data_IF_085687694429
#
_entry.id   IF_085687694429
#
_cell.length_a   1.000
_cell.length_b   1.000
_cell.length_c   1.000
_cell.angle_alpha   90.00
_cell.angle_beta   90.00
_cell.angle_gamma   90.00
#
_symmetry.space_group_name_H-M   'P 1'
#
loop_
_entity.id
_entity.type
_entity.pdbx_description
1 polymer ?
#
# COMPACT_ATOMS: atom_id res chain seq x y z
N UNK A 1 -7.10 -32.53 7.70
CA UNK A 1 -6.29 -31.70 8.38
C UNK A 1 -6.68 -30.93 9.83
N UNK A 2 -8.00 -30.86 9.98
CA UNK A 2 -8.50 -30.15 11.13
C UNK A 2 -7.85 -30.63 12.45
N UNK A 3 -7.18 -29.50 13.19
CA UNK A 3 -6.37 -30.04 13.99
C UNK A 3 -7.63 -30.02 15.31
N UNK A 4 -7.05 -31.11 16.68
CA UNK A 4 -8.23 -30.96 17.79
C UNK A 4 -7.50 -30.26 18.41
N UNK A 5 -6.82 -29.02 18.07
CA UNK A 5 -6.47 -28.08 18.67
C UNK A 5 -7.93 -27.23 18.86
N UNK A 6 -8.50 -27.00 20.62
CA UNK A 6 -9.49 -26.02 20.92
C UNK A 6 -8.89 -24.19 20.41
N UNK A 7 -9.62 -24.10 20.03
CA UNK A 7 -9.83 -22.57 19.15
C UNK A 7 -9.18 -21.37 20.40
N UNK A 8 -8.44 -20.66 19.91
CA UNK A 8 -7.62 -19.73 20.74
C UNK A 8 -8.67 -19.29 21.59
N UNK A 9 -8.57 -19.16 22.97
CA UNK A 9 -9.02 -17.97 23.40
C UNK A 9 -8.96 -16.53 23.99
N UNK A 10 -9.96 -15.81 24.01
CA UNK A 10 -9.83 -14.49 24.39
C UNK A 10 -8.40 -13.97 24.65
N UNK A 11 -6.84 -13.25 24.66
CA UNK A 11 -6.20 -12.54 25.35
C UNK A 11 -6.20 -11.45 26.00
N UNK A 12 -6.01 -10.88 27.23
CA UNK A 12 -6.06 -9.90 27.76
C UNK A 12 -4.17 -9.13 28.26
N UNK A 13 -4.45 -7.75 27.38
CA UNK A 13 -3.09 -7.35 27.81
C UNK A 13 -3.28 -6.71 29.24
N UNK A 14 -2.48 -7.53 29.96
CA UNK A 14 -1.65 -7.15 31.42
C UNK A 14 -0.89 -6.35 31.50
N UNK A 15 -0.17 -5.10 31.58
CA UNK A 15 1.29 -4.73 31.25
C UNK A 15 1.59 -5.02 29.96
N UNK A 16 2.78 -5.78 30.27
CA UNK A 16 3.36 -5.65 28.99
C UNK A 16 3.65 -7.53 28.30
N UNK A 17 2.36 -8.04 29.17
CA UNK A 17 1.94 -9.38 28.42
C UNK A 17 0.49 -9.38 27.99
N UNK A 18 0.53 -10.33 27.20
CA UNK A 18 -1.07 -11.30 27.03
C UNK A 18 -1.27 -12.26 27.94
N UNK A 19 -2.23 -12.00 28.00
CA UNK A 19 -2.51 -12.89 29.51
C UNK A 19 -4.03 -14.16 28.81
N UNK A 20 -4.02 -15.10 28.99
CA UNK A 20 -5.44 -15.78 28.80
C UNK A 20 -6.65 -15.97 29.82
N UNK A 21 -7.24 -16.56 29.82
CA UNK A 21 -8.58 -16.70 30.69
C UNK A 21 -8.18 -17.40 32.27
N UNK A 22 -7.22 -18.27 31.84
CA UNK A 22 -6.56 -19.11 33.12
C UNK A 22 -5.12 -18.21 33.65
N UNK A 23 -5.35 -17.12 33.41
CA UNK A 23 -3.86 -16.11 33.74
C UNK A 23 -2.15 -16.99 33.41
N UNK A 24 -2.16 -17.50 32.36
CA UNK A 24 -1.10 -18.15 31.94
C UNK A 24 -0.98 -16.66 30.78
N UNK A 25 1.01 -16.42 30.98
CA UNK A 25 1.53 -15.68 30.18
C UNK A 25 1.44 -16.28 28.56
N UNK A 26 1.03 -15.56 27.71
CA UNK A 26 1.06 -16.24 26.01
C UNK A 26 1.99 -16.51 25.29
N UNK A 27 3.11 -16.58 24.93
CA UNK A 27 4.02 -16.18 24.29
C UNK A 27 3.33 -16.31 22.67
N UNK A 28 3.55 -15.02 21.96
CA UNK A 28 3.05 -15.27 20.49
C UNK A 28 3.92 -15.39 19.41
N UNK A 29 4.17 -16.47 18.74
CA UNK A 29 5.32 -16.99 17.46
C UNK A 29 4.38 -16.68 16.03
N UNK A 30 4.62 -16.00 15.45
CA UNK A 30 3.70 -15.34 14.32
C UNK A 30 4.61 -15.36 13.03
N UNK A 31 3.44 -15.66 12.07
CA UNK A 31 4.06 -15.24 10.57
C UNK A 31 3.28 -14.23 10.02
N UNK A 32 3.87 -13.19 9.33
CA UNK A 32 3.11 -12.66 8.10
C UNK A 32 2.22 -13.85 7.13
N UNK A 33 1.11 -13.20 7.40
CA UNK A 33 -0.20 -14.16 6.40
C UNK A 33 -0.20 -13.05 4.92
N UNK A 34 0.31 -13.24 4.43
CA UNK A 34 0.79 -12.88 3.04
C UNK A 34 -0.02 -12.62 1.75
N UNK A 35 0.27 -14.03 1.20
CA UNK A 35 -0.06 -15.10 -0.21
C UNK A 35 -0.45 -14.19 -1.59
N UNK A 36 0.22 -13.10 -1.21
CA UNK A 36 -0.33 -11.81 -2.38
C UNK A 36 -1.56 -11.53 -2.30
N UNK A 37 -1.96 -10.53 -1.06
CA UNK A 37 -3.01 -10.22 -0.75
C UNK A 37 -3.04 -8.73 -0.59
N UNK A 38 -1.44 -8.43 -2.21
CA UNK A 38 -1.60 -6.77 -1.79
C UNK A 38 -1.63 -6.45 -3.42
N UNK A 39 -2.32 -7.92 -4.29
CA UNK A 39 -2.77 -7.30 -5.39
C UNK A 39 -3.97 -8.30 -5.64
N UNK A 40 -4.97 -7.58 -7.11
CA UNK A 40 -6.00 -8.19 -7.23
C UNK A 40 -5.85 -9.48 -7.42
N UNK A 41 -7.34 -10.38 -7.69
CA UNK A 41 -7.24 -11.68 -7.86
C UNK A 41 -8.10 -11.37 -8.91
N UNK A 42 -8.98 -10.29 -9.30
CA UNK A 42 -9.79 -10.57 -10.38
C UNK A 42 -10.10 -9.13 -11.21
N UNK A 43 -10.30 -9.22 -12.96
CA UNK A 43 -10.46 -10.34 -13.53
C UNK A 43 -9.71 -10.86 -13.84
N UNK A 44 -8.56 -10.68 -13.10
CA UNK A 44 -6.84 -11.62 -13.93
C UNK A 44 -6.48 -11.71 -12.25
N UNK A 45 -5.34 -12.46 -12.36
CA UNK A 45 -4.00 -12.30 -11.53
C UNK A 45 -3.25 -11.30 -12.26
N UNK A 46 -3.49 -9.71 -11.53
CA UNK A 46 -2.97 -9.03 -11.79
C UNK A 46 -1.46 -8.50 -11.21
N UNK A 47 -0.23 -9.52 -12.03
CA UNK A 47 0.91 -8.96 -11.64
C UNK A 47 1.34 -7.73 -12.41
N UNK A 48 2.36 -7.23 -11.43
CA UNK A 48 2.58 -5.90 -11.59
C UNK A 48 3.79 -5.47 -12.78
N UNK A 49 4.08 -6.57 -13.42
CA UNK A 49 4.69 -6.28 -14.72
C UNK A 49 3.90 -6.53 -15.80
N UNK A 50 3.14 -7.09 -15.92
CA UNK A 50 1.69 -6.22 -16.66
C UNK A 50 0.79 -5.31 -16.96
N UNK A 51 0.98 -4.11 -17.53
CA UNK A 51 0.09 -3.47 -17.97
C UNK A 51 -1.44 -3.74 -17.91
N UNK A 52 -1.67 -4.72 -18.46
CA UNK A 52 -3.09 -5.10 -19.28
C UNK A 52 -2.57 -7.23 -19.67
N UNK A 53 -4.21 -7.46 -20.27
CA UNK A 53 -4.03 -8.33 -20.83
C UNK A 53 -5.56 -8.76 -21.53
N UNK A 54 -5.70 -9.89 -22.15
CA UNK A 54 -7.49 -10.17 -22.65
C UNK A 54 -7.16 -11.71 -22.27
N UNK A 55 -8.43 -11.77 -21.64
CA UNK A 55 -8.65 -13.63 -20.77
C UNK A 55 -9.40 -14.20 -21.86
N UNK A 56 -9.37 -15.80 -21.67
CA UNK A 56 -9.59 -16.67 -22.69
C UNK A 56 -11.51 -16.50 -22.91
N UNK A 57 -12.09 -15.59 -21.99
CA UNK A 57 -13.94 -15.60 -22.74
C UNK A 57 -13.62 -14.17 -23.26
N UNK A 58 -12.63 -13.19 -23.57
CA UNK A 58 -12.62 -11.98 -24.34
C UNK A 58 -12.60 -10.76 -23.31
N UNK A 59 -12.53 -11.11 -22.43
CA UNK A 59 -12.49 -9.97 -21.34
C UNK A 59 -10.83 -9.44 -21.68
N UNK A 60 -11.13 -7.76 -21.79
CA UNK A 60 -9.80 -6.71 -21.49
C UNK A 60 -10.01 -6.89 -20.18
N UNK A 61 -8.83 -6.45 -19.66
CA UNK A 61 -7.99 -6.26 -18.61
C UNK A 61 -6.80 -4.92 -18.50
N UNK A 62 -7.10 -4.35 -17.42
CA UNK A 62 -5.65 -3.60 -17.00
C UNK A 62 -4.88 -3.41 -15.66
N UNK A 63 -3.62 -3.09 -15.80
CA UNK A 63 -3.66 -2.69 -14.43
C UNK A 63 -4.45 -1.21 -13.86
N UNK A 64 -4.28 -0.18 -14.97
CA UNK A 64 -4.91 1.06 -14.55
C UNK A 64 -6.28 0.67 -13.83
N UNK A 65 -7.08 -0.34 -13.83
CA UNK A 65 -8.36 -0.23 -13.50
C UNK A 65 -8.19 -1.11 -11.95
N UNK A 66 -8.50 -0.36 -10.99
CA UNK A 66 -8.67 0.08 -9.31
C UNK A 66 -9.99 0.40 -9.06
N UNK A 67 -11.41 0.30 -10.00
CA UNK A 67 -12.47 0.32 -9.73
C UNK A 67 -12.95 -1.24 -9.74
N UNK A 68 -12.49 -2.17 -10.55
CA UNK A 68 -13.62 -3.46 -10.52
C UNK A 68 -13.00 -4.58 -10.07
N UNK A 69 -11.87 -4.26 -9.65
CA UNK A 69 -11.26 -5.84 -9.38
C UNK A 69 -11.65 -6.26 -7.95
N UNK A 70 -11.42 -7.36 -7.78
CA UNK A 70 -11.69 -7.91 -6.16
C UNK A 70 -10.00 -8.58 -5.36
N UNK A 71 -10.30 -8.69 -4.51
CA UNK A 71 -9.53 -9.02 -3.74
C UNK A 71 -9.93 -10.41 -2.69
N UNK A 72 -11.01 -10.79 -3.10
CA UNK A 72 -11.62 -12.11 -2.71
C UNK A 72 -10.38 -13.52 -3.11
N UNK A 73 -10.35 -14.51 -1.96
CA UNK A 73 -9.06 -15.77 -2.61
C UNK A 73 -7.78 -15.26 -2.30
N UNK A 74 -7.39 -14.18 -1.66
CA UNK A 74 -6.37 -13.92 -0.76
C UNK A 74 -6.25 -13.29 0.41
N UNK A 75 -5.32 -14.47 1.44
CA UNK A 75 -4.46 -15.41 0.95
C UNK A 75 -4.23 -16.37 -0.16
N UNK A 76 -5.35 -16.91 0.29
CA UNK A 76 -5.53 -18.21 -1.12
C UNK A 76 -6.78 -18.44 -0.68
N UNK A 77 -7.17 -19.52 -1.94
CA UNK A 77 -8.71 -19.88 -2.13
C UNK A 77 -9.03 -20.45 -0.62
N UNK A 78 -10.40 -20.47 0.22
CA UNK A 78 -10.69 -20.65 1.28
C UNK A 78 -11.26 -22.79 1.39
N UNK A 79 -10.72 -23.42 -0.12
CA UNK A 79 -10.47 -24.58 0.13
C UNK A 79 -9.32 -25.14 0.01
N UNK A 80 -8.15 -24.58 -0.41
CA UNK A 80 -6.98 -24.36 0.32
C UNK A 80 -6.32 -24.01 1.54
N UNK A 81 -7.32 -23.24 2.42
CA UNK A 81 -7.14 -23.08 3.41
C UNK A 81 -6.69 -24.04 4.59
N UNK A 82 -7.28 -25.15 4.64
CA UNK A 82 -7.06 -26.40 5.80
C UNK A 82 -5.27 -26.73 5.60
N UNK A 83 -4.66 -26.63 4.22
CA UNK A 83 -3.42 -26.93 4.28
C UNK A 83 -2.90 -26.31 4.37
N UNK A 84 -2.66 -24.83 4.16
CA UNK A 84 -1.69 -23.78 4.72
C UNK A 84 -1.71 -23.70 5.95
N UNK A 85 -3.01 -23.70 6.46
CA UNK A 85 -3.19 -23.33 8.24
C UNK A 85 -2.44 -24.68 9.25
N UNK A 86 -2.78 -26.01 8.37
CA UNK A 86 -2.36 -26.79 9.12
C UNK A 86 -0.94 -26.81 9.02
N UNK A 87 0.05 -26.69 7.64
CA UNK A 87 1.52 -26.63 7.73
C UNK A 87 2.12 -25.34 8.96
N UNK A 88 1.57 -24.16 8.76
CA UNK A 88 2.24 -23.03 9.43
C UNK A 88 1.89 -23.77 11.01
N UNK A 89 1.16 -24.46 11.08
CA UNK A 89 0.73 -24.94 12.55
C UNK A 89 1.77 -26.32 12.95
N UNK A 90 1.73 -26.92 12.06
CA UNK A 90 2.66 -28.09 12.07
C UNK A 90 4.71 -26.91 12.54
N UNK A 91 4.53 -26.17 11.97
CA UNK A 91 5.80 -25.22 12.22
C UNK A 91 5.73 -24.49 13.41
N UNK A 92 5.11 -24.89 14.23
CA UNK A 92 5.03 -24.58 15.64
C UNK A 92 4.18 -22.83 15.75
N UNK A 93 3.76 -22.65 14.89
CA UNK A 93 3.34 -20.61 14.90
C UNK A 93 2.20 -20.81 15.65
N UNK A 94 1.51 -19.86 16.03
CA UNK A 94 0.10 -19.41 16.90
C UNK A 94 -0.52 -18.43 16.41
N UNK A 95 0.35 -17.75 15.83
CA UNK A 95 -0.26 -15.80 15.47
C UNK A 95 0.02 -15.84 14.00
N UNK A 96 -0.73 -15.34 13.46
CA UNK A 96 -1.38 -14.78 12.12
C UNK A 96 -0.93 -13.35 12.12
N UNK A 97 -0.47 -12.55 11.23
CA UNK A 97 -0.51 -11.03 10.79
C UNK A 97 -1.35 -11.36 9.66
N UNK A 98 -2.78 -11.13 9.49
CA UNK A 98 -3.22 -11.25 8.60
C UNK A 98 -2.92 -9.79 7.52
N UNK A 99 -2.38 -9.93 6.30
CA UNK A 99 -2.19 -8.81 5.63
C UNK A 99 -3.14 -8.53 4.27
N UNK A 100 -3.63 -7.15 5.11
CA UNK A 100 -5.26 -6.65 4.54
C UNK A 100 -4.96 -5.17 3.65
N UNK A 101 -5.01 -4.92 2.60
CA UNK A 101 -5.12 -3.33 2.43
C UNK A 101 -6.11 -2.57 2.37
N UNK A 102 -5.98 -1.32 2.82
CA UNK A 102 -7.22 -0.52 1.54
C UNK A 102 -8.34 -0.97 0.75
N UNK A 103 -7.49 -1.36 -0.20
CA UNK A 103 -8.18 -0.84 -1.67
C UNK A 103 -8.67 -2.75 -1.71
N UNK A 104 -8.36 -3.65 -0.75
CA UNK A 104 -9.23 -4.68 -1.26
C UNK A 104 -10.35 -4.31 -0.22
N UNK A 105 -10.68 -3.35 0.42
CA UNK A 105 -12.14 -3.04 1.31
C UNK A 105 -12.91 -2.02 0.90
N UNK A 106 -12.01 -1.31 -0.18
CA UNK A 106 -12.64 0.00 -0.41
C UNK A 106 -12.11 0.41 -2.02
N UNK A 107 -12.21 -0.55 -3.11
CA UNK A 107 -11.62 -0.29 -4.64
C UNK A 107 -12.33 0.67 -5.02
N UNK A 108 -13.51 0.08 -5.16
CA UNK A 108 -15.14 0.98 -6.09
C UNK A 108 -14.83 2.64 -5.91
N UNK A 109 -14.79 3.09 -4.53
CA UNK A 109 -14.67 4.20 -4.25
C UNK A 109 -14.99 4.98 -2.49
N UNK A 110 -14.79 5.81 -2.36
CA UNK A 110 -15.33 6.63 -1.17
C UNK A 110 -16.71 6.10 -0.90
N UNK A 111 -16.18 5.46 0.48
CA UNK A 111 -17.92 4.78 1.36
C UNK A 111 -18.23 3.71 0.66
N UNK A 112 -17.79 3.08 -0.35
CA UNK A 112 -18.32 1.88 -1.54
C UNK A 112 -17.29 0.79 -1.16
N UNK A 113 -17.80 -0.26 0.13
CA UNK A 113 -17.02 -1.30 1.01
C UNK A 113 -17.61 -2.47 0.36
N UNK A 114 -16.80 -3.20 -0.14
CA UNK A 114 -16.66 -4.29 -0.37
C UNK A 114 -16.91 -5.58 0.98
N UNK A 115 -18.06 -5.96 0.37
CA UNK A 115 -18.33 -6.87 1.35
C UNK A 115 -18.44 -7.73 1.25
N UNK A 116 -18.48 -8.61 0.02
CA UNK A 116 -17.63 -9.86 -0.59
C UNK A 116 -16.25 -10.17 0.54
N UNK A 117 -14.97 -9.17 -0.30
CA UNK A 117 -14.21 -9.35 0.93
C UNK A 117 -14.00 -9.13 1.82
N UNK A 118 -15.05 -8.49 2.91
CA UNK A 118 -14.60 -8.43 4.58
C UNK A 118 -15.44 -10.29 5.26
N UNK A 119 -16.64 -10.95 4.26
CA UNK A 119 -17.33 -11.68 4.02
C UNK A 119 -16.10 -12.90 4.39
N UNK A 120 -15.21 -12.65 2.97
CA UNK A 120 -14.34 -13.56 2.79
C UNK A 120 -13.06 -14.24 3.72
N UNK A 121 -12.74 -12.64 4.50
CA UNK A 121 -11.45 -12.29 5.39
C UNK A 121 -12.28 -13.03 6.52
N UNK A 122 -13.51 -12.69 7.26
CA UNK A 122 -14.19 -12.94 8.06
C UNK A 122 -13.64 -15.36 8.67
N UNK A 123 -14.06 -15.58 7.16
CA UNK A 123 -14.19 -17.06 6.79
C UNK A 123 -12.55 -17.55 6.80
N UNK A 124 -11.82 -16.66 6.99
CA UNK A 124 -10.12 -17.13 6.73
C UNK A 124 -9.96 -17.15 8.29
N UNK A 125 -10.04 -15.98 9.04
CA UNK A 125 -10.30 -16.15 10.48
C UNK A 125 -10.89 -16.81 11.25
N UNK A 126 -12.26 -17.29 10.70
CA UNK A 126 -13.09 -18.69 11.92
C UNK A 126 -12.77 -19.68 10.95
N UNK A 127 -11.77 -19.98 10.06
CA UNK A 127 -10.84 -21.43 9.64
C UNK A 127 -9.83 -21.46 10.23
N UNK A 128 -8.92 -20.29 10.33
CA UNK A 128 -7.61 -19.76 11.40
C UNK A 128 -7.89 -20.66 13.08
N UNK A 129 -9.09 -19.86 13.37
CA UNK A 129 -9.58 -20.52 14.68
C UNK A 129 -9.45 -22.28 15.44
N UNK A 130 -10.11 -22.59 14.12
CA UNK A 130 -9.69 -24.27 13.97
C UNK A 130 -8.12 -25.13 14.44
N UNK A 131 -7.42 -24.00 14.17
CA UNK A 131 -5.77 -24.41 13.51
C UNK A 131 -4.96 -24.15 14.89
N UNK A 132 -5.79 -23.50 16.20
CA UNK A 132 -5.00 -22.47 17.40
C UNK A 132 -4.16 -21.39 17.24
N UNK A 133 -4.59 -21.11 16.18
CA UNK A 133 -4.62 -19.33 15.76
C UNK A 133 -4.64 -17.57 16.07
N UNK A 134 -3.98 -17.39 17.03
CA UNK A 134 -4.50 -15.67 17.03
C UNK A 134 -4.43 -14.97 15.70
N UNK A 135 -5.37 -14.30 14.98
CA UNK A 135 -4.64 -13.32 13.92
C UNK A 135 -4.75 -11.85 14.64
N UNK A 136 -3.51 -11.36 14.31
CA UNK A 136 -3.72 -9.79 14.45
C UNK A 136 -3.80 -8.86 12.65
N UNK A 137 -5.18 -8.42 12.67
CA UNK A 137 -5.47 -7.70 11.40
C UNK A 137 -4.17 -6.39 11.21
N UNK A 138 -3.87 -6.57 9.76
CA UNK A 138 -2.64 -5.43 9.38
C UNK A 138 -3.04 -4.77 8.64
N UNK A 139 -3.29 -3.64 8.54
CA UNK A 139 -3.78 -2.69 7.27
C UNK A 139 -2.17 -2.36 7.09
N UNK A 140 -2.35 -2.81 5.96
CA UNK A 140 -1.15 -2.94 5.22
C UNK A 140 -1.08 -1.84 3.87
N UNK A 141 0.23 -1.43 3.55
CA UNK A 141 1.06 -0.18 2.31
C UNK A 141 2.06 -1.01 2.31
N UNK A 142 2.82 -0.53 0.84
CA UNK A 142 3.92 0.30 0.73
C UNK A 142 4.10 1.13 -0.48
N UNK A 143 4.51 2.27 0.06
CA UNK A 143 5.16 2.90 -0.50
C UNK A 143 3.20 3.74 -1.28
N UNK A 144 2.57 3.51 -0.33
CA UNK A 144 0.84 4.67 -0.73
C UNK A 144 0.30 3.94 -1.72
N UNK A 145 0.25 2.88 -3.15
CA UNK A 145 -0.60 2.47 -3.40
C UNK A 145 0.10 1.42 -4.62
N UNK A 146 -0.41 0.37 -5.53
CA UNK A 146 -0.23 -0.11 -6.26
C UNK A 146 0.71 0.69 -7.54
N UNK A 147 -0.41 2.29 -7.56
CA UNK A 147 0.18 2.89 -8.81
C UNK A 147 1.59 3.08 -8.31
N UNK A 148 1.54 3.97 -7.44
CA UNK A 148 2.78 4.29 -7.03
C UNK A 148 4.14 3.66 -6.82
N UNK A 149 3.89 2.45 -7.16
CA UNK A 149 4.79 1.63 -7.14
C UNK A 149 4.94 0.76 -6.05
N UNK A 150 4.09 0.30 -5.05
CA UNK A 150 3.83 -0.70 -3.65
C UNK A 150 2.51 -1.04 -3.95
N UNK A 151 1.79 -0.92 -2.69
CA UNK A 151 0.70 -1.72 -2.54
C UNK A 151 0.11 -0.75 -1.49
N UNK A 152 -1.50 -1.27 -0.85
CA UNK A 152 -2.10 -0.52 0.15
C UNK A 152 -3.49 0.19 0.18
N UNK A 153 -3.44 1.63 -0.54
CA UNK A 153 -4.51 2.08 -0.74
C UNK A 153 -4.62 2.43 -2.09
N UNK A 154 -6.33 2.55 -2.16
CA UNK A 154 -6.95 2.55 -3.71
C UNK A 154 -6.57 3.46 -4.53
N UNK A 155 -7.04 3.83 -5.84
CA UNK A 155 -6.15 4.47 -6.97
C UNK A 155 -7.32 5.64 -6.74
N UNK A 156 -8.83 5.77 -6.38
CA UNK A 156 -9.42 6.88 -5.87
C UNK A 156 -9.09 7.70 -5.02
N UNK A 157 -7.89 7.65 -4.00
CA UNK A 157 -7.03 8.22 -2.94
C UNK A 157 -6.09 9.30 -3.60
N UNK A 158 -5.58 8.82 -4.79
CA UNK A 158 -4.56 9.63 -6.00
C UNK A 158 -5.55 10.49 -6.49
N UNK A 159 -6.44 9.81 -7.18
CA UNK A 159 -7.51 10.33 -8.22
C UNK A 159 -8.76 11.81 -7.31
N UNK A 160 -8.96 11.44 -6.37
CA UNK A 160 -9.66 12.64 -5.63
C UNK A 160 -8.44 14.09 -5.35
N UNK A 161 -7.16 13.44 -5.60
CA UNK A 161 -6.11 14.65 -5.32
C UNK A 161 -5.96 15.86 -6.70
N UNK A 162 -6.44 14.44 -7.72
CA UNK A 162 -6.21 15.67 -9.42
C UNK A 162 -5.01 14.37 -9.89
N UNK A 163 -4.49 13.79 -9.24
CA UNK A 163 -3.21 12.68 -9.44
C UNK A 163 -3.92 11.78 -10.63
N UNK A 164 -4.20 11.79 -12.06
CA UNK A 164 -3.76 11.05 -12.71
C UNK A 164 -2.86 9.07 -12.87
N UNK A 165 -3.62 8.70 -12.47
CA UNK A 165 -2.60 7.39 -12.17
C UNK A 165 -1.77 6.86 -13.68
N UNK A 166 -2.35 7.15 -14.27
CA UNK A 166 -1.66 6.46 -15.72
C UNK A 166 -0.52 7.38 -16.45
N UNK A 167 -0.11 8.41 -15.82
CA UNK A 167 0.89 9.58 -16.21
C UNK A 167 2.16 9.82 -15.42
N UNK A 168 1.91 8.79 -14.28
CA UNK A 168 3.21 8.65 -12.52
C UNK A 168 4.46 8.21 -13.01
N UNK A 169 4.75 7.34 -13.89
CA UNK A 169 6.03 7.13 -14.36
C UNK A 169 6.32 7.99 -15.88
N UNK A 170 5.81 8.26 -16.14
CA UNK A 170 6.02 9.35 -17.44
C UNK A 170 6.45 10.67 -16.73
N UNK A 171 5.81 11.70 -15.68
CA UNK A 171 6.57 12.30 -14.57
C UNK A 171 7.21 11.90 -13.03
N UNK A 172 7.96 10.76 -13.38
CA UNK A 172 8.72 9.70 -12.51
C UNK A 172 8.33 10.63 -11.20
N UNK A 173 6.84 10.58 -11.04
CA UNK A 173 6.68 10.78 -9.78
C UNK A 173 6.23 9.60 -8.92
N UNK A 174 6.44 8.34 -9.70
CA UNK A 174 6.92 6.96 -9.14
C UNK A 174 7.62 6.26 -10.38
N UNK A 175 8.02 5.10 -9.71
CA UNK A 175 8.48 4.10 -11.14
C UNK A 175 7.45 2.67 -10.43
N UNK A 176 6.84 1.90 -11.51
CA UNK A 176 6.65 0.85 -11.35
C UNK A 176 7.17 -0.16 -12.27
N UNK A 177 6.68 -1.45 -12.09
CA UNK A 177 7.33 -2.59 -12.94
C UNK A 177 6.94 -2.11 -14.61
N UNK A 178 5.37 -1.61 -14.51
CA UNK A 178 4.88 -1.49 -16.23
C UNK A 178 5.31 -0.59 -16.93
N UNK A 179 6.75 0.41 -15.75
CA UNK A 179 7.09 1.42 -16.60
C UNK A 179 8.67 0.87 -17.28
N UNK A 180 8.74 -0.49 -17.34
CA UNK A 180 9.91 -1.07 -17.77
C UNK A 180 9.48 -1.51 -18.54
N UNK A 181 10.61 -1.32 -19.94
CA UNK A 181 10.07 -2.47 -21.19
C UNK A 181 10.67 -3.95 -20.93
N UNK A 182 11.85 -3.67 -20.43
CA UNK A 182 12.57 -4.97 -19.99
C UNK A 182 12.06 -5.69 -18.11
N UNK A 183 11.40 -6.65 -17.74
CA UNK A 183 10.86 -6.32 -16.36
C UNK A 183 12.21 -7.14 -15.87
N UNK A 184 12.98 -7.89 -16.76
CA UNK A 184 14.37 -8.59 -16.35
C UNK A 184 15.26 -7.30 -15.84
N UNK A 185 15.40 -6.48 -16.62
CA UNK A 185 16.53 -4.91 -15.93
C UNK A 185 15.70 -4.41 -15.12
N UNK A 186 14.58 -4.27 -14.56
CA UNK A 186 13.98 -3.67 -13.17
C UNK A 186 15.20 -3.88 -12.37
N UNK A 187 15.58 -2.71 -11.45
CA UNK A 187 16.51 -2.91 -10.73
C UNK A 187 16.10 -3.06 -9.49
N UNK A 188 16.87 -4.19 -8.76
CA UNK A 188 16.77 -4.57 -7.24
C UNK A 188 16.48 -3.24 -6.37
N UNK A 189 15.70 -3.61 -5.26
CA UNK A 189 15.71 -2.68 -4.01
C UNK A 189 15.19 -1.34 -4.80
N UNK A 190 14.56 -1.42 -6.17
CA UNK A 190 14.15 0.49 -6.92
C UNK A 190 12.87 0.91 -6.22
N UNK A 191 11.57 -0.27 -6.13
CA UNK A 191 10.67 -0.06 -5.08
C UNK A 191 10.27 0.91 -3.88
N UNK A 192 11.37 0.48 -2.89
CA UNK A 192 11.26 1.49 -1.37
C UNK A 192 11.60 2.81 -1.79
N UNK A 193 12.52 3.57 -3.08
CA UNK A 193 12.54 4.83 -3.46
C UNK A 193 11.38 5.66 -3.67
N UNK A 194 10.01 4.53 -3.94
CA UNK A 194 8.88 5.32 -4.47
C UNK A 194 8.55 6.01 -3.12
N UNK A 195 8.51 5.71 -2.11
CA UNK A 195 8.49 6.42 -0.73
C UNK A 195 8.36 8.11 -0.97
N UNK A 196 10.03 8.47 -1.43
CA UNK A 196 10.36 9.45 -1.49
C UNK A 196 10.52 10.07 -2.73
N UNK A 197 9.26 9.39 -3.76
CA UNK A 197 9.15 10.26 -4.53
C UNK A 197 7.61 11.15 -4.67
N UNK A 198 7.89 12.04 -6.05
CA UNK A 198 7.00 13.09 -5.93
C UNK A 198 4.93 12.52 -5.23
N UNK A 199 4.65 11.58 -6.08
CA UNK A 199 3.35 10.66 -5.61
C UNK A 199 3.08 10.62 -4.54
N UNK A 200 4.17 9.17 -3.67
CA UNK A 200 3.88 8.33 -2.45
C UNK A 200 4.20 10.02 -1.29
N UNK A 201 5.09 10.89 -1.14
CA UNK A 201 5.44 11.70 -0.81
C UNK A 201 4.32 12.94 0.06
N UNK A 202 3.78 12.90 -1.23
CA UNK A 202 2.33 13.97 -1.65
C UNK A 202 1.50 13.44 -0.35
N UNK A 203 1.22 12.37 -0.93
CA UNK A 203 0.03 11.62 -0.33
C UNK A 203 0.44 11.36 1.04
N UNK A 204 1.37 11.23 1.60
CA UNK A 204 1.49 10.77 3.00
C UNK A 204 1.47 12.42 3.73
N UNK A 205 1.98 13.24 2.93
CA UNK A 205 1.87 15.02 3.61
C UNK A 205 0.06 14.91 3.60
N UNK A 206 -0.53 14.89 2.43
CA UNK A 206 -2.28 15.20 2.95
C UNK A 206 -2.93 14.51 3.29
N UNK A 207 -2.57 12.98 3.77
CA UNK A 207 -3.07 12.56 5.16
C UNK A 207 -2.58 12.58 6.24
N UNK A 208 -1.25 12.98 6.93
CA UNK A 208 -1.09 13.44 7.85
C UNK A 208 -1.03 14.65 8.67
N UNK A 209 -0.96 15.91 7.44
CA UNK A 209 -1.05 16.94 7.99
C UNK A 209 -1.40 18.27 6.92
N UNK A 210 -2.49 17.50 6.16
CA UNK A 210 -2.71 18.07 4.88
C UNK A 210 -3.61 19.62 4.98
N UNK A 211 -4.11 19.49 6.38
CA UNK A 211 -4.92 20.72 6.60
C UNK A 211 -4.23 21.99 6.94
N UNK A 212 -2.26 21.52 7.57
CA UNK A 212 -1.83 22.67 7.89
C UNK A 212 -0.23 22.94 6.14
N UNK A 213 -0.26 21.66 5.49
CA UNK A 213 0.43 22.09 4.62
C UNK A 213 0.17 22.07 3.18
N UNK A 214 -1.68 21.80 3.21
CA UNK A 214 -1.91 22.17 1.83
C UNK A 214 -3.50 22.69 2.41
N UNK A 215 -4.06 23.27 2.77
CA UNK A 215 -5.05 23.98 3.46
C UNK A 215 -6.16 24.01 2.28
N UNK A 216 -5.93 24.10 1.19
CA UNK A 216 -6.52 24.95 -0.31
C UNK A 216 -7.00 23.59 -1.09
N UNK A 217 -6.05 22.25 -0.36
CA UNK A 217 -6.71 20.67 -0.91
C UNK A 217 -7.58 20.67 -0.08
N UNK A 218 -8.72 20.56 -1.18
CA UNK A 218 -10.34 20.37 -0.59
C UNK A 218 -10.63 19.56 -1.82
N UNK A 219 -11.29 17.86 -0.87
CA UNK A 219 -12.10 17.18 -2.19
C UNK A 219 -13.56 17.43 -1.74
N UNK A 220 -14.44 17.89 -2.66
CA UNK A 220 -15.83 18.12 -2.56
C UNK A 220 -16.08 19.18 -1.06
N UNK A 221 -15.30 20.33 -0.99
CA UNK A 221 -15.09 21.34 0.24
C UNK A 221 -14.98 20.52 1.05
N UNK A 222 -13.83 19.59 1.40
CA UNK A 222 -14.14 18.78 2.70
C UNK A 222 -12.64 18.59 2.70
N UNK A 223 -11.50 19.41 3.71
CA UNK A 223 -9.70 19.32 3.85
C UNK A 223 -9.51 17.92 3.56
N UNK A 224 -8.56 17.58 2.43
CA UNK A 224 -8.01 16.67 2.20
C UNK A 224 -7.50 15.73 2.87
N UNK A 225 -6.86 16.00 4.25
CA UNK A 225 -7.01 15.45 5.30
C UNK A 225 -7.90 14.30 6.08
N UNK A 226 -8.78 15.14 6.64
CA UNK A 226 -10.17 14.82 6.93
C UNK A 226 -11.15 14.02 6.18
N UNK A 227 -11.15 14.36 4.74
CA UNK A 227 -11.38 13.19 3.72
C UNK A 227 -10.41 12.33 3.47
N UNK A 228 -9.47 11.29 3.61
CA UNK A 228 -8.52 10.60 3.44
C UNK A 228 -8.58 10.15 5.15
N UNK A 229 -8.27 10.76 5.83
CA UNK A 229 -8.19 9.99 7.03
C UNK A 229 -9.86 9.18 7.97
N UNK A 230 -11.02 10.03 6.99
CA UNK A 230 -12.50 9.59 7.87
C UNK A 230 -12.46 8.34 6.61
N UNK A 231 -12.09 8.38 5.51
CA UNK A 231 -12.53 6.90 4.89
C UNK A 231 -11.61 5.90 4.76
N UNK A 232 -10.18 5.91 4.97
CA UNK A 232 -9.35 4.71 5.71
C UNK A 232 -9.66 4.38 6.99
N UNK A 233 -10.01 5.11 8.20
CA UNK A 233 -10.71 4.93 9.39
C UNK A 233 -12.40 3.92 9.38
N UNK A 234 -12.96 4.53 8.20
CA UNK A 234 -14.16 4.07 7.98
C UNK A 234 -14.34 2.51 7.37
N UNK A 235 -13.14 2.73 6.26
CA UNK A 235 -13.08 0.77 6.31
C UNK A 235 -12.35 0.11 7.27
N UNK A 236 -11.20 0.35 7.99
CA UNK A 236 -10.89 -0.22 9.27
C UNK A 236 -12.66 -0.69 10.07
N UNK A 237 -12.94 0.02 10.24
CA UNK A 237 -14.03 0.31 10.87
C UNK A 237 -15.14 -0.83 10.12
N UNK A 238 -15.18 -0.72 8.88
CA UNK A 238 -15.77 -1.59 7.80
C UNK A 238 -15.58 -3.52 8.50
N UNK A 239 -14.05 -3.52 8.34
CA UNK A 239 -13.31 -5.13 8.60
C UNK A 239 -13.88 -5.22 9.90
N UNK A 240 -13.43 -4.03 10.82
CA UNK A 240 -13.53 -4.84 12.52
C UNK A 240 -15.22 -5.39 12.52
N UNK A 241 -15.96 -4.18 11.90
CA UNK A 241 -17.29 -5.08 12.44
C UNK A 241 -17.82 -5.96 11.56
N UNK A 242 -16.96 -6.74 10.40
CA UNK A 242 -17.76 -7.96 9.94
C UNK A 242 -17.19 -9.25 10.42
N UNK A 243 -15.71 -8.44 11.37
CA UNK A 243 -14.96 -9.48 11.97
C UNK A 243 -15.72 -9.70 13.52
N UNK A 244 -16.47 -8.54 14.06
CA UNK A 244 -16.90 -8.51 15.38
C UNK A 244 -17.47 -9.85 15.61
N UNK A 245 -17.09 -10.34 17.10
CA UNK A 245 -17.70 -11.89 18.20
C UNK A 245 -16.66 -12.97 17.57
N UNK A 246 -15.29 -12.72 16.85
CA UNK A 246 -14.11 -13.49 16.58
C UNK A 246 -13.20 -13.51 17.53
N UNK A 247 -13.12 -14.70 18.78
CA UNK A 247 -12.17 -14.32 19.78
C UNK A 247 -11.11 -14.52 19.78
N UNK A 248 -10.29 -15.13 18.24
CA UNK A 248 -9.08 -15.20 18.03
C UNK A 248 -8.48 -13.98 17.20
N UNK A 249 -9.24 -13.17 16.96
CA UNK A 249 -8.85 -11.66 16.86
C UNK A 249 -8.31 -10.71 17.85
N UNK A 250 -7.12 -10.71 18.00
CA UNK A 250 -6.35 -9.81 19.12
C UNK A 250 -5.95 -8.73 18.69
N UNK A 251 -6.44 -7.82 17.68
CA UNK A 251 -5.86 -6.83 17.47
C UNK A 251 -6.08 -6.49 16.33
N UNK A 252 -5.65 -4.50 15.58
CA UNK A 252 -5.57 -3.98 14.72
C UNK A 252 -4.46 -3.19 15.02
N UNK A 253 -3.40 -2.90 13.67
CA UNK A 253 -2.57 -2.27 13.37
C UNK A 253 -3.33 -0.77 13.00
N UNK A 254 -2.87 0.07 13.07
CA UNK A 254 -3.17 1.61 12.54
C UNK A 254 -2.64 1.94 10.89
N UNK A 255 -1.02 1.07 10.64
CA UNK A 255 -1.13 1.48 9.26
C UNK A 255 0.64 0.49 9.13
N UNK A 256 1.09 -0.34 8.23
CA UNK A 256 2.15 -0.94 7.98
C UNK A 256 3.15 0.47 7.67
N UNK A 257 4.14 0.45 8.51
CA UNK A 257 5.36 1.59 8.07
C UNK A 257 4.95 2.90 7.75
N UNK A 258 4.43 3.78 8.55
CA UNK A 258 3.75 5.33 8.12
C UNK A 258 4.93 6.07 7.85
N UNK A 259 5.11 6.39 6.30
CA UNK A 259 5.97 7.38 5.84
C UNK A 259 5.78 8.54 6.33
N UNK A 260 6.61 9.96 6.42
CA UNK A 260 5.92 10.99 7.00
C UNK A 260 5.67 11.84 5.56
N UNK A 261 6.33 11.42 4.74
CA UNK A 261 6.10 12.47 3.07
C UNK A 261 7.04 13.45 3.05
N UNK A 262 6.74 14.62 3.16
CA UNK A 262 7.30 15.96 2.86
C UNK A 262 7.30 16.68 4.43
N UNK A 263 6.37 16.01 5.89
CA UNK A 263 6.68 16.27 7.23
C UNK A 263 8.32 16.78 7.61
N UNK A 264 9.00 17.60 8.08
CA UNK A 264 10.24 18.09 8.19
C UNK A 264 11.44 18.59 7.44
N UNK A 265 10.71 18.12 6.02
CA UNK A 265 11.59 18.35 5.04
C UNK A 265 12.06 19.65 4.59
N UNK A 266 13.31 20.30 4.95
CA UNK A 266 13.44 21.63 5.62
C UNK A 266 14.24 22.00 4.03
N UNK A 267 15.03 21.56 3.08
CA UNK A 267 14.96 22.24 1.58
C UNK A 267 14.41 21.49 0.59
N UNK A 268 14.03 21.65 0.42
CA UNK A 268 12.99 21.21 -1.57
C UNK A 268 13.96 20.95 -2.47
N UNK A 269 15.16 21.59 -2.33
CA UNK A 269 16.32 21.69 -3.25
C UNK A 269 17.32 20.09 -3.05
N UNK A 270 16.96 19.56 -2.09
CA UNK A 270 17.61 18.45 -1.24
C UNK A 270 16.68 17.08 -1.45
N UNK A 271 17.76 15.71 -1.69
CA UNK A 271 16.75 14.89 -1.57
C UNK A 271 16.26 14.65 -0.16
N UNK A 272 15.23 14.34 -0.13
CA UNK A 272 14.22 14.27 1.21
C UNK A 272 14.68 13.01 1.83
N UNK A 273 15.41 12.34 1.39
CA UNK A 273 15.69 10.56 2.26
C UNK A 273 17.12 9.57 1.65
N UNK A 274 17.40 9.18 2.32
CA UNK A 274 18.49 7.90 2.24
C UNK A 274 18.45 7.17 1.34
N UNK A 275 17.57 6.42 1.13
CA UNK A 275 17.48 6.01 -0.17
C UNK A 275 17.71 6.39 -1.50
N UNK A 276 18.85 5.67 -2.23
CA UNK A 276 19.20 6.53 -3.49
C UNK A 276 19.29 5.46 -4.62
N UNK A 277 18.46 4.86 -5.15
CA UNK A 277 18.68 4.49 -6.35
C UNK A 277 18.04 4.58 -7.49
N UNK A 278 18.68 4.65 -8.86
CA UNK A 278 17.44 4.99 -10.16
C UNK A 278 17.87 6.71 -9.92
N UNK A 279 17.07 6.97 -10.83
CA UNK A 279 16.32 8.28 -10.78
C UNK A 279 15.67 9.01 -9.50
N UNK A 280 16.14 10.14 -8.48
CA UNK A 280 16.13 10.48 -7.28
C UNK A 280 15.62 11.99 -7.88
N UNK A 281 13.91 12.65 -7.73
CA UNK A 281 14.37 13.81 -7.65
C UNK A 281 14.24 14.47 -6.07
N UNK A 282 14.47 15.95 -6.30
CA UNK A 282 14.15 16.51 -4.74
C UNK A 282 13.13 16.39 -5.20
N UNK A 283 11.98 16.68 -3.77
CA UNK A 283 10.80 17.78 -3.48
C UNK A 283 10.69 18.77 -4.30
N UNK A 284 11.31 19.26 -4.68
CA UNK A 284 11.09 20.53 -6.04
C UNK A 284 11.48 20.03 -6.94
N UNK A 285 12.32 19.37 -7.74
CA UNK A 285 12.29 18.75 -8.39
C UNK A 285 10.86 17.85 -9.40
N UNK A 286 10.27 16.98 -8.24
CA UNK A 286 9.37 15.99 -8.41
C UNK A 286 8.21 17.45 -8.62
N UNK A 287 8.08 18.34 -7.76
CA UNK A 287 7.04 19.04 -8.10
C UNK A 287 6.99 19.85 -9.53
N UNK A 288 8.09 20.27 -9.76
CA UNK A 288 8.55 20.90 -11.40
C UNK A 288 8.15 19.86 -12.38
N UNK A 289 8.47 18.64 -12.42
CA UNK A 289 8.34 17.17 -12.94
C UNK A 289 6.53 17.49 -13.28
N UNK A 290 5.94 16.96 -11.75
CA UNK A 290 4.78 16.61 -11.84
C UNK A 290 3.80 17.94 -12.64
N UNK A 291 4.14 19.18 -13.08
CA UNK A 291 4.14 20.60 -13.00
C UNK A 291 3.86 20.15 -14.65
N UNK A 292 4.69 19.44 -15.67
CA UNK A 292 4.97 19.35 -16.74
C UNK A 292 6.08 20.35 -17.56
N UNK A 293 7.22 20.17 -16.49
CA UNK A 293 8.26 21.43 -16.97
C UNK A 293 9.50 20.14 -16.70
N UNK A 294 10.21 20.10 -18.03
CA UNK A 294 11.11 18.77 -18.38
C UNK A 294 12.50 19.01 -16.85
N UNK A 295 13.24 18.55 -16.03
CA UNK A 295 13.65 18.81 -15.25
C UNK A 295 15.05 17.68 -15.15
N UNK A 296 16.38 18.42 -15.07
CA UNK A 296 17.45 17.32 -14.91
C UNK A 296 17.15 16.96 -13.57
N UNK A 297 17.77 15.48 -13.14
CA UNK A 297 17.01 14.49 -11.79
C UNK A 297 18.77 13.65 -12.09
N UNK A 298 18.96 13.84 -11.04
CA UNK A 298 20.01 12.86 -10.39
C UNK A 298 19.78 11.52 -10.40
N UNK A 299 20.69 10.47 -11.49
CA UNK A 299 21.10 9.28 -11.28
C UNK A 299 21.96 8.55 -10.28
N UNK A 300 21.08 7.73 -9.55
CA UNK A 300 22.13 6.86 -8.58
C UNK A 300 22.52 5.54 -8.42
N UNK A 301 22.81 4.81 -8.22
CA UNK A 301 23.13 3.31 -7.95
C UNK A 301 23.28 3.04 -6.68
N UNK A 302 22.54 2.00 -6.37
CA UNK A 302 23.26 1.70 -4.61
C UNK A 302 24.55 1.15 -4.02
N UNK A 303 24.75 0.18 -5.66
CA UNK A 303 25.74 -0.65 -5.86
C UNK A 303 26.92 0.11 -5.90
N UNK A 304 27.14 1.26 -6.38
CA UNK A 304 28.24 2.35 -6.48
C UNK A 304 28.65 2.93 -5.23
N UNK A 305 30.09 2.79 -5.29
CA UNK A 305 30.81 3.07 -3.35
C UNK A 305 31.00 4.63 -4.12
N UNK A 306 30.89 4.82 -5.24
CA UNK A 306 30.47 6.35 -5.30
C UNK A 306 29.37 7.50 -4.82
N UNK A 307 28.68 7.20 -5.05
CA UNK A 307 27.19 6.95 -4.60
C UNK A 307 27.01 7.03 -3.29
N UNK A 308 27.91 5.89 -2.27
CA UNK A 308 27.75 5.85 -1.07
C UNK A 308 28.61 6.38 -0.28
N UNK A 309 29.37 7.19 -0.74
CA UNK A 309 30.64 7.75 -0.28
C UNK A 309 30.13 9.36 -0.16
N UNK A 310 29.94 9.80 -1.80
CA UNK A 310 29.79 11.47 -1.83
C UNK A 310 28.36 11.62 -1.53
N UNK A 311 27.48 11.07 -1.49
CA UNK A 311 26.21 11.19 -1.67
C UNK A 311 25.54 11.74 -2.80
N UNK A 312 26.89 12.14 -4.34
CA UNK A 312 26.55 12.22 -5.09
C UNK A 312 25.79 11.37 -6.48
N UNK A 313 24.92 11.95 -7.42
CA UNK A 313 24.60 11.50 -8.76
C UNK A 313 25.75 11.23 -9.79
N UNK A 314 25.90 9.78 -10.49
CA UNK A 314 26.59 9.37 -11.38
C UNK A 314 26.48 10.21 -12.45
N UNK A 315 25.26 10.72 -12.89
CA UNK A 315 24.59 11.40 -13.81
C UNK A 315 23.77 12.27 -13.47
N UNK A 316 23.12 13.65 -14.20
CA UNK A 316 22.03 13.62 -14.60
C UNK A 316 21.44 13.93 -15.75
N UNK A 317 20.10 13.39 -15.88
CA UNK A 317 19.36 13.51 -16.72
C UNK A 317 18.07 13.95 -17.30
N UNK A 318 17.18 14.87 -17.75
CA UNK A 318 16.51 15.40 -18.03
C UNK A 318 15.25 14.50 -18.31
N UNK A 319 14.50 14.48 -17.48
CA UNK A 319 13.04 13.51 -18.05
C UNK A 319 11.84 14.75 -17.96
N UNK A 320 10.87 13.41 -18.45
CA UNK A 320 9.23 14.51 -18.80
C UNK A 320 9.62 15.25 -20.15
N UNK A 321 10.16 14.99 -20.81
CA UNK A 321 10.73 15.79 -22.50
C UNK A 321 9.34 16.47 -22.68
N UNK A 322 8.20 15.35 -22.98
CA UNK A 322 7.32 15.49 -23.54
C UNK A 322 6.24 16.67 -22.49
N UNK A 323 6.52 17.33 -21.62
CA UNK A 323 5.94 18.36 -20.81
C UNK A 323 4.78 17.98 -20.24
N UNK A 324 4.52 16.19 -19.87
CA UNK A 324 3.19 16.00 -19.48
C UNK A 324 2.81 16.62 -18.00
N UNK A 325 1.64 16.41 -17.81
CA UNK A 325 0.77 17.04 -16.58
C UNK A 325 0.23 15.76 -16.13
N UNK A 326 1.04 15.78 -14.56
CA UNK A 326 0.80 14.33 -13.34
C UNK A 326 -0.94 14.58 -13.50
N UNK A 327 -1.56 15.85 -13.72
CA UNK A 327 -2.93 16.47 -13.46
C UNK A 327 -3.78 15.71 -14.31
N UNK A 328 -5.34 15.13 -13.42
CA UNK A 328 -6.12 14.91 -14.13
C UNK A 328 -6.73 16.59 -15.00
N UNK A 329 -8.05 16.54 -15.48
CA UNK A 329 -8.28 17.88 -16.17
C UNK A 329 -9.37 18.58 -15.02
N UNK A 330 -9.09 20.01 -14.60
CA UNK A 330 -9.00 20.56 -13.80
C UNK A 330 -8.62 20.55 -12.69
N UNK A 331 -7.48 19.83 -12.73
CA UNK A 331 -6.50 19.57 -11.49
C UNK A 331 -4.81 20.17 -11.97
N UNK A 332 -4.22 20.63 -10.36
CA UNK A 332 -2.99 21.19 -10.70
C UNK A 332 -2.34 20.57 -9.27
N UNK A 333 -0.96 20.92 -9.47
CA UNK A 333 -0.02 20.58 -8.49
C UNK A 333 -1.09 21.43 -6.93
N UNK A 334 -0.87 20.42 -5.95
CA UNK A 334 -1.60 21.08 -4.81
C UNK A 334 -0.91 21.64 -3.71
N UNK A 335 0.77 21.41 -4.17
CA UNK A 335 1.86 22.65 -3.56
C UNK A 335 1.96 23.93 -4.33
N UNK A 336 1.03 24.29 -5.61
CA UNK A 336 1.43 25.35 -6.12
C UNK A 336 0.49 26.14 -6.00
N UNK A 337 -0.75 26.29 -5.50
CA UNK A 337 -1.32 27.07 -4.46
C UNK A 337 -1.15 27.69 -3.06
N UNK A 338 -0.23 26.85 -2.72
CA UNK A 338 0.02 27.32 -0.93
C UNK A 338 1.97 27.95 -1.47
#
# INVERSE_FOLDING_TARGET
>A
FASDAPSPPILKAVGDRFVDPEGRTVMLRGINLGGSSKLPTSPAPMPTHLSGGSLTDGTDWTFHDGRTVSFVGRPFPLDEADEHLGRLRAWGFNLLRLVITWEAIEHAGPGEYDHEYIAYVRAVVERSSLFGFWVYIDPHQDAWSRFTGGSGHPSWTLEKVGIDVTKLAECAAAVTHQSWSDPHAFPHMLWPTNVFKYACATMFTLFWAGDSYAPQCKVRGEGVQRFLQRHYIGAMVALASGLKGLSNVIGFGTMNEPMPGFLGVKRLDRLAGPLRNGHMPTPLEGMTLASGVPTSVGYYRADKLYCLITGRPIKRQVLNDGGIHLWLDGYSCPWEAE
#
